data_IF_759902847481
#
_entry.id   IF_759902847481
#
_cell.length_a   1.000
_cell.length_b   1.000
_cell.length_c   1.000
_cell.angle_alpha   90.00
_cell.angle_beta   90.00
_cell.angle_gamma   90.00
#
_symmetry.space_group_name_H-M   'P 1'
#
loop_
_entity.id
_entity.type
_entity.pdbx_description
1 polymer ?
#
# COMPACT_ATOMS: atom_id res chain seq x y z
N UNK A 1 12.05 9.86 6.30
CA UNK A 1 11.36 8.76 5.94
C UNK A 1 11.11 7.37 6.49
N UNK A 2 12.72 6.84 5.68
CA UNK A 2 12.59 5.26 5.87
C UNK A 2 12.46 5.02 7.42
N UNK A 3 13.77 6.06 8.06
CA UNK A 3 13.83 5.82 9.81
C UNK A 3 12.60 5.90 10.53
N UNK A 4 11.99 6.48 9.81
CA UNK A 4 10.39 6.75 10.76
C UNK A 4 9.46 5.68 10.81
N UNK A 5 9.85 4.89 9.44
CA UNK A 5 9.05 3.08 9.18
C UNK A 5 9.83 2.14 9.72
N UNK A 6 11.03 2.39 9.81
CA UNK A 6 11.54 1.07 10.18
C UNK A 6 10.96 0.98 12.15
N UNK A 7 11.31 2.18 12.49
CA UNK A 7 10.91 2.24 14.05
C UNK A 7 9.58 1.59 14.02
N UNK A 8 8.68 1.46 13.56
CA UNK A 8 7.67 1.52 13.34
C UNK A 8 7.30 -0.10 13.17
N UNK A 9 7.94 -0.96 12.56
CA UNK A 9 8.80 -2.22 12.01
C UNK A 9 9.11 -2.97 13.12
N UNK A 10 10.93 -1.97 13.91
CA UNK A 10 10.71 -2.90 15.17
C UNK A 10 9.62 -2.94 16.21
N UNK A 11 8.73 -1.91 16.72
CA UNK A 11 7.67 -1.99 17.60
C UNK A 11 6.97 -3.33 17.28
N UNK A 12 6.99 -3.44 15.84
CA UNK A 12 5.88 -4.98 15.75
C UNK A 12 6.44 -5.96 15.85
N UNK A 13 7.79 -5.78 15.46
CA UNK A 13 8.89 -7.08 15.85
C UNK A 13 9.17 -7.19 17.12
N UNK A 14 8.62 -6.56 18.03
CA UNK A 14 8.93 -6.68 19.80
C UNK A 14 7.76 -7.61 20.12
N UNK A 15 6.45 -6.76 19.64
CA UNK A 15 5.25 -7.24 19.67
C UNK A 15 5.08 -8.82 19.14
N UNK A 16 5.46 -9.05 18.19
CA UNK A 16 6.02 -10.36 17.75
C UNK A 16 6.53 -11.17 18.50
N UNK A 17 8.11 -10.73 18.98
CA UNK A 17 8.48 -11.42 19.97
C UNK A 17 8.09 -11.64 21.59
N UNK A 18 6.79 -11.10 21.90
CA UNK A 18 6.46 -11.07 23.07
C UNK A 18 5.67 -12.11 22.51
N UNK A 19 4.51 -12.83 21.50
CA UNK A 19 3.86 -13.24 21.44
C UNK A 19 4.51 -14.91 21.27
N UNK A 20 5.28 -14.93 20.58
CA UNK A 20 5.89 -16.19 19.76
C UNK A 20 7.20 -16.61 20.44
N UNK A 21 7.92 -15.75 21.26
CA UNK A 21 8.95 -16.21 22.38
C UNK A 21 10.26 -16.10 21.25
N UNK A 22 10.74 -17.51 21.93
CA UNK A 22 12.21 -18.02 21.17
C UNK A 22 12.01 -18.70 19.72
N UNK A 23 10.25 -18.64 19.15
CA UNK A 23 10.32 -19.00 17.52
C UNK A 23 10.52 -17.91 16.78
N UNK A 24 10.34 -16.63 17.18
CA UNK A 24 11.08 -15.56 16.27
C UNK A 24 12.66 -15.26 16.72
N UNK A 25 13.44 -16.33 17.41
CA UNK A 25 14.82 -16.30 17.46
C UNK A 25 15.07 -16.92 16.38
N UNK A 26 16.56 -17.05 16.47
CA UNK A 26 17.96 -17.72 15.46
C UNK A 26 17.88 -18.86 16.20
N UNK A 27 17.78 -19.17 17.55
CA UNK A 27 18.18 -20.14 18.44
C UNK A 27 17.03 -21.20 18.47
N UNK A 28 16.16 -20.95 17.81
CA UNK A 28 14.92 -21.67 16.72
C UNK A 28 15.87 -22.56 15.65
N UNK A 29 16.32 -22.57 15.57
CA UNK A 29 17.30 -23.03 14.45
C UNK A 29 18.22 -24.10 14.43
N UNK A 30 19.09 -23.90 15.87
CA UNK A 30 19.84 -24.70 16.45
C UNK A 30 19.24 -25.62 16.95
N UNK A 31 18.24 -25.28 17.35
CA UNK A 31 17.10 -26.50 18.61
C UNK A 31 16.65 -27.30 17.22
N UNK A 32 15.72 -27.05 15.80
CA UNK A 32 14.82 -28.01 15.26
C UNK A 32 15.79 -28.09 13.84
N UNK A 33 16.89 -27.53 13.38
CA UNK A 33 17.03 -27.33 12.54
C UNK A 33 16.63 -26.64 11.00
N UNK A 34 16.94 -26.99 9.63
CA UNK A 34 16.66 -26.46 8.98
C UNK A 34 17.13 -25.20 8.21
N UNK A 35 16.07 -24.51 6.89
CA UNK A 35 16.63 -23.07 6.82
C UNK A 35 16.95 -21.86 7.94
N UNK A 36 16.12 -22.24 9.12
CA UNK A 36 15.91 -21.16 9.77
C UNK A 36 14.85 -19.87 9.54
N UNK A 37 14.39 -20.09 8.29
CA UNK A 37 13.16 -18.87 8.27
C UNK A 37 12.08 -19.45 7.74
N UNK A 38 11.24 -19.08 9.30
CA UNK A 38 9.63 -19.18 9.20
C UNK A 38 8.83 -18.34 8.59
N UNK A 39 8.25 -18.52 7.71
CA UNK A 39 7.31 -17.42 6.78
C UNK A 39 6.44 -17.05 8.15
N UNK A 40 5.61 -18.70 8.32
CA UNK A 40 4.33 -18.08 9.10
C UNK A 40 4.88 -17.58 10.73
N UNK A 41 5.70 -17.10 10.82
CA UNK A 41 6.05 -16.77 12.42
C UNK A 41 7.06 -15.34 11.92
N UNK A 42 7.82 -15.54 10.98
CA UNK A 42 8.21 -14.35 10.36
C UNK A 42 8.06 -12.90 10.12
N UNK A 43 6.99 -13.39 8.84
CA UNK A 43 6.54 -12.60 8.09
C UNK A 43 4.94 -12.19 8.30
N UNK A 44 4.13 -13.54 8.45
CA UNK A 44 2.34 -13.03 8.29
C UNK A 44 1.93 -12.39 9.68
N UNK A 45 2.24 -12.50 11.06
CA UNK A 45 1.92 -11.56 12.14
C UNK A 45 2.70 -9.77 11.69
N UNK A 46 4.07 -9.76 10.95
CA UNK A 46 4.27 -8.28 10.47
C UNK A 46 3.27 -7.58 9.57
N UNK A 47 2.95 -8.53 8.66
CA UNK A 47 1.20 -8.05 7.69
C UNK A 47 0.41 -8.05 8.61
N UNK A 48 -0.13 -9.03 9.80
CA UNK A 48 -1.33 -8.65 10.16
C UNK A 48 -0.88 -7.30 11.34
N UNK A 49 0.08 -7.08 11.67
CA UNK A 49 0.25 -5.61 12.52
C UNK A 49 -0.21 -4.36 11.68
N UNK A 50 0.51 -4.39 10.23
CA UNK A 50 0.93 -3.13 9.46
C UNK A 50 -1.12 -3.56 9.38
N UNK A 51 -1.68 -4.08 8.84
CA UNK A 51 -2.92 -4.08 8.08
C UNK A 51 -3.85 -3.56 9.62
N UNK A 52 -3.28 -4.06 10.51
CA UNK A 52 -4.39 -3.42 12.25
C UNK A 52 -4.36 -2.19 12.17
N UNK A 53 -2.83 -1.33 11.65
CA UNK A 53 -2.13 -0.17 12.36
C UNK A 53 -2.87 0.40 11.04
N UNK A 54 -2.79 0.26 9.71
CA UNK A 54 -3.37 1.16 8.85
C UNK A 54 -4.30 0.97 8.79
N UNK A 55 -5.95 0.12 9.28
CA UNK A 55 -7.35 0.30 9.86
C UNK A 55 -7.43 0.94 11.21
N UNK A 56 -6.73 1.23 11.51
CA UNK A 56 -6.58 1.90 12.87
C UNK A 56 -6.52 3.75 12.27
N UNK A 57 -5.18 3.97 11.33
CA UNK A 57 -4.99 5.50 11.02
C UNK A 57 -6.39 5.58 10.06
N UNK A 58 -7.17 4.50 9.27
CA UNK A 58 -8.12 4.91 8.78
C UNK A 58 -9.53 5.43 9.68
N UNK A 59 -10.11 4.45 10.87
CA UNK A 59 -10.88 5.30 11.46
C UNK A 59 -10.54 6.38 12.12
N UNK A 60 -9.43 6.67 12.51
CA UNK A 60 -8.89 7.99 12.95
C UNK A 60 -8.92 9.18 12.07
N UNK A 61 -9.10 8.93 10.93
CA UNK A 61 -9.17 9.82 10.04
C UNK A 61 -8.30 10.34 9.26
N UNK A 62 -6.58 10.12 9.57
CA UNK A 62 -5.29 10.37 9.36
C UNK A 62 -5.01 9.81 7.93
N UNK A 63 -5.19 8.30 7.67
CA UNK A 63 -5.08 8.05 6.36
C UNK A 63 -5.93 8.71 5.25
N UNK A 64 -7.59 9.15 5.64
CA UNK A 64 -8.39 9.73 4.47
C UNK A 64 -7.66 11.59 4.12
N UNK A 65 -7.19 11.88 5.30
CA UNK A 65 -5.75 13.73 5.37
C UNK A 65 -4.97 13.02 4.34
N UNK A 66 -4.03 11.95 4.70
CA UNK A 66 -2.58 11.78 3.77
C UNK A 66 -3.33 11.47 2.35
N UNK A 67 -4.57 10.65 1.75
CA UNK A 67 -4.27 10.41 0.69
C UNK A 67 -5.24 11.84 -0.23
N UNK A 68 -6.02 12.17 0.68
CA UNK A 68 -6.47 13.68 0.06
C UNK A 68 -5.20 14.71 -0.40
N UNK A 69 -4.30 14.50 0.17
CA UNK A 69 -3.22 15.69 0.32
C UNK A 69 -2.10 15.25 -0.97
N UNK A 70 -1.83 13.89 -0.98
CA UNK A 70 -0.76 13.00 -1.67
C UNK A 70 -1.64 12.82 -3.42
N UNK A 71 -2.92 12.94 -2.91
CA UNK A 71 -3.87 12.81 -4.37
C UNK A 71 -4.06 13.92 -5.32
N UNK A 72 -4.45 14.96 -4.12
CA UNK A 72 -4.18 16.65 -4.93
C UNK A 72 -3.10 16.88 -5.45
N UNK A 73 -2.21 16.31 -4.95
CA UNK A 73 -0.69 17.00 -5.42
C UNK A 73 -0.66 15.99 -6.93
N UNK A 74 -0.95 14.65 -7.06
CA UNK A 74 -1.08 14.04 -8.03
C UNK A 74 -1.74 14.15 -9.07
N UNK A 75 -3.09 14.85 -8.51
CA UNK A 75 -3.85 15.05 -9.60
C UNK A 75 -3.45 16.95 -10.61
N UNK A 76 -2.77 17.32 -9.63
CA UNK A 76 -2.60 18.62 -9.90
C UNK A 76 -0.90 18.78 -10.77
N UNK A 77 -0.41 17.43 -10.99
CA UNK A 77 1.08 17.38 -11.53
C UNK A 77 0.95 16.43 -12.62
N UNK A 78 -0.39 15.76 -12.84
CA UNK A 78 -0.84 14.61 -13.95
C UNK A 78 -1.86 15.20 -14.77
N UNK A 79 -2.58 16.06 -13.95
CA UNK A 79 -3.80 16.83 -14.64
C UNK A 79 -5.16 15.76 -15.26
N UNK A 80 -4.77 14.52 -14.27
CA UNK A 80 -5.56 13.47 -13.60
C UNK A 80 -7.10 13.86 -12.88
N UNK A 81 -7.80 13.07 -13.38
CA UNK A 81 -9.33 13.36 -12.44
C UNK A 81 -9.14 12.71 -10.96
N UNK A 82 -10.18 13.30 -9.89
CA UNK A 82 -10.10 13.49 -8.84
C UNK A 82 -10.01 11.53 -8.15
N UNK A 83 -10.72 11.00 -8.92
CA UNK A 83 -11.25 9.61 -8.31
C UNK A 83 -9.78 9.11 -8.73
N UNK A 84 -9.40 9.29 -10.19
CA UNK A 84 -7.74 8.06 -10.83
C UNK A 84 -6.85 8.62 -9.22
N UNK A 85 -6.94 10.27 -8.78
CA UNK A 85 -5.79 10.22 -8.18
C UNK A 85 -5.95 9.85 -6.93
N UNK A 86 -6.97 9.62 -6.18
CA UNK A 86 -7.42 9.02 -5.30
C UNK A 86 -7.31 7.66 -4.98
N UNK A 87 -7.24 7.01 -6.25
CA UNK A 87 -7.34 5.61 -5.74
C UNK A 87 -5.98 5.15 -6.28
N UNK A 88 -5.12 6.32 -6.99
CA UNK A 88 -3.58 5.79 -7.31
C UNK A 88 -2.90 5.94 -6.19
N UNK A 89 -3.01 6.99 -5.32
CA UNK A 89 -2.39 7.44 -3.90
C UNK A 89 -2.71 6.46 -2.65
N UNK A 90 -4.31 6.01 -2.78
CA UNK A 90 -4.28 4.78 -1.92
C UNK A 90 -3.68 3.78 -2.26
N UNK A 91 -3.76 3.43 -3.22
CA UNK A 91 -2.61 1.96 -3.32
C UNK A 91 -1.29 2.17 -3.22
N UNK A 92 -0.85 3.14 -2.47
CA UNK A 92 0.35 3.22 -2.11
C UNK A 92 0.58 2.41 -0.30
N UNK A 93 -0.99 2.80 0.17
CA UNK A 93 -0.65 2.40 1.33
C UNK A 93 -1.85 0.89 2.20
N UNK A 94 -2.92 1.23 0.95
CA UNK A 94 -3.73 -0.17 0.94
C UNK A 94 -3.88 -1.50 0.01
N UNK A 95 -4.46 -2.19 -0.15
CA UNK A 95 -4.04 -3.40 -1.12
C UNK A 95 -4.92 -2.73 -1.95
N UNK A 96 -5.13 -3.78 -3.25
CA UNK A 96 -6.03 -3.51 -4.47
C UNK A 96 -7.52 -3.54 -4.37
N UNK A 97 -8.10 -4.19 -3.31
CA UNK A 97 -9.17 -4.42 -2.36
C UNK A 97 -9.63 -3.31 -1.86
N UNK A 98 -9.09 -2.66 -0.99
CA UNK A 98 -9.25 -1.07 0.02
C UNK A 98 -9.23 -0.54 -0.87
N UNK A 99 -8.09 0.00 -1.99
CA UNK A 99 -8.49 1.42 -2.50
C UNK A 99 -9.17 1.65 -3.49
N UNK A 100 -9.73 0.77 -4.43
CA UNK A 100 -11.53 1.38 -4.87
C UNK A 100 -12.56 1.69 -3.74
N UNK A 101 -12.35 1.54 -2.66
CA UNK A 101 -13.46 1.83 -1.84
C UNK A 101 -13.09 3.41 -1.52
N UNK A 102 -12.22 3.86 -1.55
CA UNK A 102 -11.84 5.27 -1.32
C UNK A 102 -12.75 5.67 -2.53
N UNK A 103 -12.51 5.40 -3.43
CA UNK A 103 -13.38 6.21 -4.82
C UNK A 103 -14.60 5.72 -5.47
N UNK A 104 -14.79 4.62 -4.02
CA UNK A 104 -16.72 3.70 -4.40
C UNK A 104 -17.87 5.22 -3.89
N UNK A 105 -17.89 6.43 -3.98
CA UNK A 105 -18.56 7.26 -4.31
C UNK A 105 -19.13 7.92 -5.77
N UNK A 106 -17.76 7.74 -6.23
CA UNK A 106 -17.56 8.20 -7.49
C UNK A 106 -17.60 7.23 -9.05
N UNK A 107 -17.76 5.81 -8.35
CA UNK A 107 -17.95 5.01 -9.54
C UNK A 107 -18.95 4.90 -10.64
N UNK A 108 -20.25 5.33 -9.98
CA UNK A 108 -21.28 5.66 -10.61
C UNK A 108 -21.42 6.32 -12.06
N UNK A 109 -20.44 7.62 -12.10
CA UNK A 109 -20.38 8.83 -12.69
C UNK A 109 -18.86 8.57 -13.47
N UNK A 110 -18.20 7.80 -13.13
CA UNK A 110 -16.64 7.77 -13.77
C UNK A 110 -16.75 6.98 -15.26
N UNK A 111 -16.20 7.92 -16.45
CA UNK A 111 -15.81 7.44 -17.44
C UNK A 111 -14.96 5.95 -17.72
N UNK A 112 -15.13 5.37 -18.62
CA UNK A 112 -14.30 3.94 -18.69
C UNK A 112 -12.90 3.99 -18.46
N UNK A 113 -12.51 4.85 -19.22
CA UNK A 113 -10.85 6.02 -18.73
C UNK A 113 -10.58 5.31 -17.57
N UNK A 114 -11.34 6.57 -16.59
CA UNK A 114 -11.43 6.10 -15.52
C UNK A 114 -11.60 5.27 -14.48
N UNK A 115 -12.58 4.49 -14.87
CA UNK A 115 -12.14 2.89 -14.07
C UNK A 115 -11.50 2.12 -14.33
N UNK A 116 -10.95 2.39 -15.90
CA UNK A 116 -9.66 1.48 -16.37
C UNK A 116 -8.32 1.42 -15.24
N UNK A 117 -8.16 3.45 -15.23
CA UNK A 117 -7.32 3.88 -14.78
C UNK A 117 -6.91 3.12 -12.99
N UNK A 118 -8.24 2.99 -12.28
CA UNK A 118 -8.54 2.71 -11.42
C UNK A 118 -8.00 1.05 -11.22
N UNK A 119 -8.54 -0.01 -11.88
CA UNK A 119 -7.81 -1.48 -12.21
C UNK A 119 -6.75 -1.27 -12.37
N UNK A 120 -6.01 -1.08 -13.71
CA UNK A 120 -4.39 -0.52 -12.89
C UNK A 120 -3.86 -0.36 -12.09
N UNK A 121 -3.94 0.69 -11.56
CA UNK A 121 -3.10 1.00 -10.08
C UNK A 121 -3.56 0.09 -9.27
N UNK A 122 -4.84 -0.73 -8.99
CA UNK A 122 -4.09 -2.13 -8.05
C UNK A 122 -4.11 -2.84 -8.21
N UNK A 123 -3.57 -3.19 -9.79
CA UNK A 123 -2.60 -4.53 -10.71
C UNK A 123 -1.04 -3.96 -10.60
N UNK A 124 -1.06 -2.69 -10.37
CA UNK A 124 0.68 -2.12 -10.30
C UNK A 124 0.88 -1.38 -8.92
N UNK A 125 0.30 -2.07 -8.34
CA UNK A 125 0.63 -1.87 -6.69
C UNK A 125 0.61 -2.56 -5.59
N UNK A 126 1.87 -2.48 -4.90
CA UNK A 126 1.55 -3.60 -3.78
C UNK A 126 1.28 -3.04 -2.35
N UNK A 127 0.57 -3.77 -1.30
CA UNK A 127 -0.08 -3.50 -0.45
C UNK A 127 1.07 -2.80 0.38
N UNK A 128 0.68 -1.83 1.56
CA UNK A 128 2.03 -1.03 2.22
C UNK A 128 2.49 -2.11 3.33
N UNK A 129 1.07 -3.28 3.64
CA UNK A 129 1.51 -4.41 4.77
C UNK A 129 2.52 -5.37 4.11
N UNK A 130 1.91 -5.82 2.68
CA UNK A 130 3.06 -6.72 1.91
C UNK A 130 4.35 -6.08 2.16
N UNK A 131 4.43 -4.97 1.79
CA UNK A 131 5.90 -3.99 1.85
C UNK A 131 6.80 -4.71 2.99
N UNK A 132 6.27 -4.35 3.97
CA UNK A 132 6.43 -4.82 5.34
C UNK A 132 7.51 -6.28 5.46
N UNK A 133 6.53 -6.84 4.91
CA UNK A 133 6.64 -8.79 4.93
C UNK A 133 8.24 -9.17 3.87
N UNK A 134 8.04 -7.92 2.67
CA UNK A 134 10.05 -7.91 1.69
C UNK A 134 10.34 -7.46 2.92
N UNK A 135 10.32 -6.57 3.38
CA UNK A 135 11.68 -6.26 4.42
C UNK A 135 12.17 -6.93 5.17
N UNK A 136 10.81 -7.69 5.64
CA UNK A 136 11.24 -9.26 6.40
C UNK A 136 12.14 -10.20 5.73
N UNK A 137 11.94 -10.09 4.76
CA UNK A 137 12.59 -11.22 3.50
C UNK A 137 13.88 -10.37 3.08
N UNK A 138 14.22 -9.18 3.61
CA UNK A 138 15.96 -8.73 3.27
C UNK A 138 15.84 -7.91 2.27
N UNK A 139 14.84 -7.40 1.55
CA UNK A 139 14.79 -6.04 0.46
C UNK A 139 14.95 -4.79 1.32
N UNK A 140 15.63 -4.28 0.85
CA UNK A 140 16.10 -2.89 1.59
C UNK A 140 14.83 -1.68 1.42
N UNK A 141 14.54 -1.35 2.67
CA UNK A 141 13.21 -0.75 2.49
C UNK A 141 12.74 0.41 2.05
N UNK A 142 13.99 0.90 1.74
CA UNK A 142 13.97 2.44 0.38
C UNK A 142 13.81 2.11 -0.72
N UNK A 143 14.12 0.98 -1.15
CA UNK A 143 13.65 0.62 -2.55
C UNK A 143 11.98 0.18 -2.75
N UNK A 144 11.62 -0.55 -1.56
CA UNK A 144 10.03 -0.80 -1.61
C UNK A 144 9.11 0.35 -1.31
N UNK A 145 9.86 1.31 -0.52
CA UNK A 145 8.80 2.56 -0.08
C UNK A 145 9.09 3.48 -1.81
N UNK A 146 10.33 3.59 -2.37
CA UNK A 146 10.30 4.07 -3.87
C UNK A 146 9.48 3.55 -5.06
N UNK A 147 9.97 2.19 -5.31
CA UNK A 147 8.82 1.27 -5.51
C UNK A 147 7.20 1.74 -5.68
N UNK A 148 7.01 1.76 -4.62
CA UNK A 148 5.64 2.19 -4.45
C UNK A 148 5.10 3.07 -4.77
N UNK A 149 5.62 3.99 -4.39
CA UNK A 149 5.22 5.32 -4.51
C UNK A 149 5.61 6.01 -6.36
N UNK A 150 6.33 5.06 -6.75
CA UNK A 150 6.90 5.42 -8.40
C UNK A 150 5.27 4.52 -8.93
N UNK A 151 4.74 3.59 -7.98
CA UNK A 151 3.96 3.06 -8.93
C UNK A 151 2.59 3.85 -9.53
N UNK A 152 2.59 4.44 -7.98
CA UNK A 152 0.84 5.68 -8.71
C UNK A 152 1.06 6.50 -10.12
N UNK A 153 2.27 7.16 -10.17
CA UNK A 153 1.95 8.09 -11.28
C UNK A 153 2.53 6.79 -12.58
N UNK A 154 2.96 5.63 -12.19
CA UNK A 154 2.88 4.95 -13.37
C UNK A 154 2.38 3.97 -13.58
N UNK A 155 1.60 4.06 -12.74
CA UNK A 155 0.06 2.99 -12.98
C UNK A 155 -0.88 4.26 -14.14
N UNK A 156 -1.23 5.24 -13.74
CA UNK A 156 -1.80 5.90 -14.31
C UNK A 156 -1.56 6.14 -15.26
N UNK A 157 -0.17 6.35 -15.77
CA UNK A 157 0.64 6.95 -16.91
C UNK A 157 0.76 5.42 -18.00
N UNK A 158 0.32 4.30 -17.57
CA UNK A 158 0.35 3.65 -18.24
C UNK A 158 -1.17 3.35 -19.04
N UNK A 159 -1.50 3.53 -17.96
CA UNK A 159 -3.44 3.35 -17.83
C UNK A 159 -3.45 3.95 -19.22
N UNK A 160 -3.60 5.63 -18.81
CA UNK A 160 -3.54 6.65 -20.01
C UNK A 160 -3.30 6.29 -21.49
N UNK A 161 -2.13 5.72 -21.68
CA UNK A 161 -1.51 5.45 -22.60
C UNK A 161 -2.28 4.28 -23.66
N UNK A 162 -2.76 3.46 -22.27
CA UNK A 162 -3.72 1.90 -23.06
C UNK A 162 -4.86 2.58 -23.48
N UNK A 163 -5.53 3.30 -22.91
CA UNK A 163 -6.85 3.37 -22.89
C UNK A 163 -6.84 5.40 -22.28
N UNK A 164 -6.91 5.88 -23.43
CA UNK A 164 -6.54 7.48 -23.05
C UNK A 164 -7.89 8.32 -22.43
N UNK A 165 -8.27 9.11 -22.11
CA UNK A 165 -9.07 9.53 -21.70
C UNK A 165 -10.21 10.72 -23.36
N UNK A 166 -11.14 10.03 -23.26
CA UNK A 166 -11.92 10.50 -24.72
C UNK A 166 -12.95 11.05 -24.29
N UNK A 167 -14.10 11.39 -22.72
CA UNK A 167 -15.10 11.25 -21.90
C UNK A 167 -14.43 12.83 -21.27
N UNK A 168 -15.63 13.90 -20.84
CA UNK A 168 -15.33 14.42 -19.45
C UNK A 168 -15.66 13.80 -18.57
N UNK A 169 -14.50 13.81 -17.52
CA UNK A 169 -14.61 13.17 -16.14
C UNK A 169 -15.94 14.05 -15.16
N UNK A 170 -17.20 13.54 -14.95
CA UNK A 170 -17.98 13.55 -14.23
C UNK A 170 -17.61 14.17 -12.65
N UNK A 171 -16.78 15.22 -12.32
CA UNK A 171 -16.41 15.05 -10.58
C UNK A 171 -18.24 15.41 -10.17
N UNK A 172 -18.42 14.24 -9.20
CA UNK A 172 -19.10 14.42 -8.40
C UNK A 172 -18.75 15.61 -6.96
N UNK A 173 -19.79 16.60 -7.20
CA UNK A 173 -19.95 17.39 -6.62
C UNK A 173 -19.37 16.86 -5.08
#
# INVERSE_FOLDING_TARGET
ISSGVQRVIDYGNDGITFIFGGLNSDQMFEVFGGSGFVFAVRVLPVIIFFSSLIAVLYHIGIMQWVINVLGGGLRRALGTSRAESLSATANIFVGQTEAPLVVRPFIKNMTSSELFAVMVGGLASVAGSVLAGYASLGVPLEYLIAASFMAAPGGLLFAKLIYPETEEPKEAL
#
